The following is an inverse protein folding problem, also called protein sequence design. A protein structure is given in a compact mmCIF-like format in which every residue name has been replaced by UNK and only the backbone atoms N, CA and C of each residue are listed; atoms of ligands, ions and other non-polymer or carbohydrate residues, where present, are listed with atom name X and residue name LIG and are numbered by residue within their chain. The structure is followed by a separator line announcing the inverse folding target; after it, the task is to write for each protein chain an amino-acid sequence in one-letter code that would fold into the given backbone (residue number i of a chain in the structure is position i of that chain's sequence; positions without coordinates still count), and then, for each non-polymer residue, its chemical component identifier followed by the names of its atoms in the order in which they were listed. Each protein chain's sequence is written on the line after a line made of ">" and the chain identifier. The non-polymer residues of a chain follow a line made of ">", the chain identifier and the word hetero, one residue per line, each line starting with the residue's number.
data_IF_161723536855
#
_entry.id   IF_161723536855
#
_cell.length_a   1.000
_cell.length_b   1.000
_cell.length_c   1.000
_cell.angle_alpha   90.00
_cell.angle_beta   90.00
_cell.angle_gamma   90.00
#
_symmetry.space_group_name_H-M   'P 1'
#
loop_
_entity.id
_entity.type
_entity.pdbx_description
1 polymer ?
#
# COMPACT_ATOMS: atom_id res chain seq x y z
N UNK A 1 3.06 16.04 26.18
CA UNK A 1 2.39 15.90 25.19
C UNK A 1 3.13 14.33 24.60
N UNK A 2 2.20 13.47 24.04
CA UNK A 2 2.56 12.25 23.40
C UNK A 2 2.88 12.47 22.30
N UNK A 3 4.15 12.83 21.79
CA UNK A 3 4.34 12.71 20.38
C UNK A 3 4.34 11.22 19.98
N UNK A 4 3.58 10.49 19.23
CA UNK A 4 4.02 9.26 18.40
C UNK A 4 4.29 9.09 17.16
N UNK A 5 5.38 8.24 17.34
CA UNK A 5 6.16 8.55 16.16
C UNK A 5 5.82 7.01 15.34
N UNK A 6 5.71 7.15 14.23
CA UNK A 6 5.51 6.61 13.06
C UNK A 6 6.68 5.80 12.21
N UNK A 7 6.48 4.42 12.17
CA UNK A 7 7.82 3.70 11.95
C UNK A 7 7.84 3.46 10.46
N UNK A 8 8.70 3.51 9.58
CA UNK A 8 8.67 2.93 8.14
C UNK A 8 10.24 2.67 7.95
N UNK A 9 10.15 1.77 7.98
CA UNK A 9 11.37 0.88 7.71
C UNK A 9 11.61 0.98 6.15
N UNK A 10 12.91 2.18 5.72
CA UNK A 10 13.57 2.30 4.61
C UNK A 10 14.75 2.19 4.85
N UNK A 11 15.83 1.49 3.92
CA UNK A 11 17.29 1.74 4.09
C UNK A 11 18.04 1.96 6.09
N UNK A 12 18.05 0.58 6.48
CA UNK A 12 18.82 0.53 8.17
C UNK A 12 18.45 1.82 8.92
N UNK A 13 17.93 2.65 8.59
CA UNK A 13 17.09 3.43 9.95
C UNK A 13 15.86 3.45 9.63
N UNK A 14 15.13 3.29 10.52
CA UNK A 14 13.55 3.07 10.39
C UNK A 14 13.33 5.17 10.63
N UNK A 15 12.31 5.33 9.56
CA UNK A 15 12.33 6.69 9.66
C UNK A 15 10.98 6.95 10.60
N UNK A 16 11.46 7.92 11.71
CA UNK A 16 10.19 8.26 12.89
C UNK A 16 9.62 9.69 12.20
N UNK A 17 8.24 9.50 12.00
CA UNK A 17 7.80 10.39 12.10
C UNK A 17 6.65 10.85 13.34
N UNK A 18 6.84 12.61 13.55
CA UNK A 18 5.94 12.44 14.59
C UNK A 18 4.98 12.89 13.92
N UNK A 19 3.48 12.54 15.23
CA UNK A 19 2.09 12.12 15.30
C UNK A 19 1.77 13.25 16.51
N UNK A 20 1.76 13.89 16.29
CA UNK A 20 0.90 15.00 17.58
C UNK A 20 -0.39 14.42 18.17
N UNK A 21 -1.39 14.70 19.48
CA UNK A 21 -1.82 14.88 20.14
C UNK A 21 -2.96 15.73 19.23
N UNK A 22 -2.80 16.80 18.70
CA UNK A 22 -3.75 17.41 17.51
C UNK A 22 -4.13 17.05 16.30
N UNK A 23 -2.95 16.20 15.62
CA UNK A 23 -2.99 15.63 14.97
C UNK A 23 -3.59 14.25 14.20
N UNK A 24 -4.03 13.73 15.88
CA UNK A 24 -4.35 12.35 16.09
C UNK A 24 -6.02 13.00 16.14
N UNK A 25 -6.30 14.17 16.50
CA UNK A 25 -7.98 14.46 16.86
C UNK A 25 -8.34 15.67 15.29
N UNK A 26 -7.86 16.59 15.01
CA UNK A 26 -7.78 17.02 13.86
C UNK A 26 -7.57 16.62 12.65
N UNK A 27 -7.34 15.88 12.48
CA UNK A 27 -6.42 15.15 11.03
C UNK A 27 -6.89 13.33 10.86
N UNK A 28 -6.32 12.68 11.64
CA UNK A 28 -6.41 11.43 11.44
C UNK A 28 -7.97 11.11 12.13
N UNK A 29 -8.57 11.39 13.33
CA UNK A 29 -9.66 10.67 14.04
C UNK A 29 -10.70 11.75 13.35
N UNK A 30 -10.86 13.18 12.67
CA UNK A 30 -11.12 13.86 11.84
C UNK A 30 -11.60 12.99 10.25
N UNK A 31 -10.61 12.93 9.88
CA UNK A 31 -10.78 12.23 8.78
C UNK A 31 -11.74 10.95 8.69
N UNK A 32 -11.54 9.96 9.84
CA UNK A 32 -12.05 8.65 9.56
C UNK A 32 -14.16 8.68 9.87
N UNK A 33 -13.81 10.21 10.86
CA UNK A 33 -15.36 10.35 11.02
C UNK A 33 -16.23 11.27 9.66
N UNK A 34 -15.11 12.30 9.37
CA UNK A 34 -15.79 12.56 7.98
C UNK A 34 -15.70 11.62 6.54
N UNK A 35 -14.88 10.66 6.68
CA UNK A 35 -15.57 9.37 5.88
C UNK A 35 -16.67 8.86 6.09
N UNK A 36 -16.82 8.34 7.27
CA UNK A 36 -18.41 7.76 7.69
C UNK A 36 -19.51 9.16 7.47
N UNK A 37 -19.38 9.99 7.94
CA UNK A 37 -20.79 10.78 7.21
C UNK A 37 -20.26 10.79 5.86
N UNK A 38 -19.31 11.20 4.91
CA UNK A 38 -19.20 11.09 3.37
C UNK A 38 -20.02 10.04 2.85
N UNK A 39 -19.94 8.77 3.56
CA UNK A 39 -20.72 7.73 3.02
C UNK A 39 -21.92 7.48 3.43
N UNK A 40 -22.60 7.93 4.72
CA UNK A 40 -23.87 8.34 5.32
C UNK A 40 -24.70 9.33 3.78
N UNK A 41 -23.58 9.92 3.11
CA UNK A 41 -24.58 10.80 1.78
C UNK A 41 -24.47 10.28 1.16
N UNK A 42 -23.37 9.41 0.81
CA UNK A 42 -23.35 8.42 -0.56
C UNK A 42 -24.41 6.99 -0.45
N UNK A 43 -24.74 7.33 0.95
CA UNK A 43 -25.72 5.82 0.92
C UNK A 43 -26.83 6.53 2.44
N UNK A 44 -27.52 7.08 1.89
CA UNK A 44 -28.78 6.97 3.23
C UNK A 44 -29.32 6.10 3.35
N UNK A 45 -29.65 5.04 3.31
CA UNK A 45 -30.29 4.03 3.89
C UNK A 45 -29.38 3.35 4.44
N UNK A 46 -27.99 3.43 4.74
CA UNK A 46 -26.54 2.76 5.35
C UNK A 46 -27.05 2.39 7.27
N UNK A 47 -26.91 0.97 7.12
CA UNK A 47 -26.72 0.23 8.40
C UNK A 47 -25.65 0.00 9.11
N UNK A 48 -24.64 1.21 8.69
CA UNK A 48 -23.14 1.01 8.98
C UNK A 48 -22.97 1.19 10.63
N UNK A 49 -23.80 1.77 11.41
CA UNK A 49 -24.03 1.67 12.97
C UNK A 49 -24.88 0.19 13.64
N UNK A 50 -25.70 -0.16 12.45
CA UNK A 50 -26.55 -1.01 12.93
C UNK A 50 -25.55 -2.45 13.76
N UNK A 51 -24.21 -2.65 13.75
CA UNK A 51 -23.29 -3.63 13.76
C UNK A 51 -22.02 -2.62 14.17
N UNK A 52 -20.81 -3.74 14.62
CA UNK A 52 -19.61 -2.91 14.45
C UNK A 52 -18.79 -3.20 12.92
N UNK A 53 -18.04 -2.74 13.27
CA UNK A 53 -16.95 -2.09 12.44
C UNK A 53 -15.70 -2.77 12.79
N UNK A 54 -15.02 -3.63 11.47
CA UNK A 54 -13.90 -4.61 11.67
C UNK A 54 -12.84 -3.88 11.20
N UNK A 55 -11.78 -3.38 11.81
CA UNK A 55 -10.50 -2.22 12.07
C UNK A 55 -9.22 -3.38 11.49
N UNK A 56 -8.61 -3.70 10.87
CA UNK A 56 -7.31 -3.95 10.52
C UNK A 56 -6.44 -3.14 10.28
N UNK A 57 -6.16 -3.09 11.65
CA UNK A 57 -4.17 -2.36 11.53
C UNK A 57 -2.63 -3.49 11.81
N UNK A 58 -1.99 -2.17 11.62
CA UNK A 58 -0.59 -2.64 11.97
C UNK A 58 -0.34 -3.27 13.14
N UNK A 59 1.18 -3.42 13.63
CA UNK A 59 1.59 -3.91 14.87
C UNK A 59 2.62 -2.59 15.80
N UNK A 60 2.22 -3.26 17.26
CA UNK A 60 2.50 -2.00 17.85
C UNK A 60 4.14 -2.60 18.20
N UNK A 61 4.64 -1.37 18.50
CA UNK A 61 6.29 -1.77 18.72
C UNK A 61 6.77 -1.40 20.22
N UNK A 62 6.11 -1.71 21.58
CA UNK A 62 6.54 -1.59 22.60
C UNK A 62 7.69 -1.39 23.31
N UNK A 63 8.78 -2.33 22.62
CA UNK A 63 10.58 -2.32 22.78
C UNK A 63 10.97 -0.73 22.78
N UNK A 64 10.25 0.70 21.86
CA UNK A 64 10.77 1.41 21.20
C UNK A 64 10.11 2.49 22.13
N UNK A 65 8.96 2.22 22.75
CA UNK A 65 8.28 3.57 23.92
C UNK A 65 9.17 4.28 24.69
N UNK A 66 9.14 5.52 24.99
CA UNK A 66 9.62 6.21 26.11
C UNK A 66 8.39 6.35 27.05
N UNK A 67 8.30 6.92 28.10
CA UNK A 67 7.82 7.69 28.87
C UNK A 67 6.58 8.51 28.32
N UNK A 68 6.87 9.50 27.05
CA UNK A 68 6.40 10.65 26.37
C UNK A 68 6.30 10.15 25.16
N UNK A 69 6.42 9.33 24.86
CA UNK A 69 5.79 8.80 23.28
C UNK A 69 5.47 6.90 23.09
N UNK A 70 4.74 6.91 22.48
CA UNK A 70 4.41 5.50 21.65
C UNK A 70 5.10 5.26 19.85
N UNK A 71 5.87 4.32 20.28
CA UNK A 71 6.49 3.65 18.74
C UNK A 71 5.30 2.61 18.14
N UNK A 72 5.47 2.61 16.30
CA UNK A 72 4.40 1.70 16.28
C UNK A 72 3.94 2.20 14.69
N UNK A 73 3.14 1.39 14.13
CA UNK A 73 2.52 1.69 13.00
C UNK A 73 1.18 2.78 13.52
N UNK A 74 0.53 3.69 12.16
CA UNK A 74 -0.16 5.03 12.15
C UNK A 74 -1.14 3.76 13.12
N UNK A 75 -1.67 2.79 12.27
CA UNK A 75 -3.36 2.63 13.21
C UNK A 75 -3.13 1.62 14.01
N UNK A 76 -1.88 1.37 14.04
CA UNK A 76 -1.74 0.71 15.87
C UNK A 76 -1.78 1.92 16.85
N UNK A 77 -0.87 2.72 16.86
CA UNK A 77 -1.32 4.55 17.49
C UNK A 77 -2.63 5.36 17.19
N UNK A 78 -3.21 4.52 16.41
CA UNK A 78 -4.87 5.41 16.54
C UNK A 78 -5.57 4.05 16.80
N UNK A 79 -5.70 2.97 17.46
CA UNK A 79 -6.36 2.22 18.17
C UNK A 79 -5.75 2.26 19.40
N UNK A 80 -4.74 2.54 19.49
CA UNK A 80 -4.27 2.77 20.98
C UNK A 80 -4.73 3.97 21.93
N UNK A 81 -4.92 5.01 21.19
CA UNK A 81 -5.15 6.31 21.64
C UNK A 81 -6.82 6.38 21.40
N UNK A 82 -7.91 6.11 20.75
CA UNK A 82 -8.67 6.27 19.89
C UNK A 82 -10.11 6.36 21.11
N UNK A 83 -10.82 6.97 21.51
CA UNK A 83 -12.19 7.25 22.67
C UNK A 83 -12.40 5.76 23.00
N UNK A 84 -12.94 5.61 24.03
CA UNK A 84 -13.73 4.01 24.55
C UNK A 84 -15.36 4.20 23.79
N UNK A 85 -15.47 5.22 23.55
CA UNK A 85 -17.04 5.05 22.94
C UNK A 85 -16.69 4.12 21.69
N UNK A 86 -15.34 4.45 20.71
CA UNK A 86 -14.97 3.71 19.40
C UNK A 86 -15.06 2.28 19.64
N UNK A 87 -14.59 1.98 21.04
CA UNK A 87 -14.32 0.48 21.15
C UNK A 87 -15.43 -0.19 21.34
N UNK A 88 -16.86 0.85 21.46
CA UNK A 88 -17.81 -0.06 21.63
C UNK A 88 -18.81 -0.86 20.66
N UNK A 89 -17.93 0.28 19.39
CA UNK A 89 -18.56 -0.07 18.16
C UNK A 89 -17.47 -0.42 16.91
N UNK A 90 -16.61 -0.92 16.90
CA UNK A 90 -15.84 -1.90 16.79
C UNK A 90 -15.18 -3.14 16.93
N UNK A 91 -14.39 -4.01 15.93
CA UNK A 91 -13.96 -5.19 16.39
C UNK A 91 -12.54 -5.46 15.75
N UNK A 92 -11.60 -6.09 16.33
CA UNK A 92 -11.38 -6.98 17.19
C UNK A 92 -11.22 -5.99 18.49
N UNK A 93 -11.19 -6.33 19.54
CA UNK A 93 -10.59 -5.47 20.89
C UNK A 93 -9.59 -5.16 20.57
N UNK A 94 -9.03 -4.28 21.47
CA UNK A 94 -7.78 -3.21 21.74
C UNK A 94 -6.46 -4.57 21.78
N UNK A 95 -6.47 -5.16 22.51
CA UNK A 95 -5.71 -6.15 22.88
C UNK A 95 -5.57 -6.98 21.80
N UNK A 96 -6.30 -7.61 20.99
CA UNK A 96 -6.08 -8.51 19.57
C UNK A 96 -5.64 -7.33 18.89
N UNK A 97 -6.32 -6.33 18.63
CA UNK A 97 -5.63 -5.60 17.19
C UNK A 97 -4.40 -5.34 17.44
N UNK A 98 -3.60 -4.95 18.75
CA UNK A 98 -2.21 -4.51 18.72
C UNK A 98 -1.17 -5.60 19.11
N UNK A 99 -1.77 -6.92 18.60
CA UNK A 99 -1.04 -8.31 18.94
C UNK A 99 -0.12 -8.19 17.98
N UNK A 100 1.90 -8.51 18.45
CA UNK A 100 2.42 -8.08 17.53
C UNK A 100 2.82 -9.33 16.53
N UNK A 101 2.45 -10.58 16.84
CA UNK A 101 2.73 -11.93 15.68
C UNK A 101 1.73 -12.17 15.10
N UNK A 102 2.12 -11.80 13.67
CA UNK A 102 1.05 -11.59 12.95
C UNK A 102 -0.07 -12.81 12.87
N UNK A 103 0.45 -14.20 12.95
CA UNK A 103 -0.58 -16.06 12.73
C UNK A 103 -1.64 -15.64 13.75
N UNK A 104 -0.87 -15.54 14.92
CA UNK A 104 -1.46 -15.23 16.15
C UNK A 104 -2.86 -13.96 15.99
N UNK A 105 -2.25 -13.07 15.88
CA UNK A 105 -3.35 -12.18 15.31
C UNK A 105 -4.74 -12.26 14.21
N UNK A 106 -4.08 -12.87 13.29
CA UNK A 106 -5.33 -13.23 12.21
C UNK A 106 -6.62 -14.24 12.72
N UNK A 107 -5.58 -15.35 13.55
CA UNK A 107 -6.55 -16.15 14.46
C UNK A 107 -7.51 -15.70 15.54
N UNK A 108 -6.96 -14.70 16.52
CA UNK A 108 -7.77 -13.99 17.16
C UNK A 108 -8.52 -13.54 16.55
N UNK A 109 -8.67 -12.71 15.84
CA UNK A 109 -9.08 -11.67 14.66
C UNK A 109 -10.52 -12.69 14.27
N UNK A 110 -10.02 -13.70 13.27
CA UNK A 110 -11.30 -14.84 12.89
C UNK A 110 -11.80 -14.84 14.15
N UNK A 111 -11.51 -15.44 14.79
CA UNK A 111 -11.86 -16.25 16.13
C UNK A 111 -13.10 -15.37 17.08
N UNK A 112 -12.70 -14.26 16.81
CA UNK A 112 -13.20 -12.59 17.58
C UNK A 112 -14.29 -12.61 17.15
N UNK A 113 -14.55 -12.15 15.30
CA UNK A 113 -14.89 -11.75 14.45
C UNK A 113 -16.35 -12.08 14.30
N UNK A 114 -16.18 -13.78 13.25
CA UNK A 114 -17.04 -14.51 13.24
C UNK A 114 -18.49 -14.60 13.71
N UNK A 115 -18.47 -14.13 15.30
CA UNK A 115 -20.01 -14.94 15.86
C UNK A 115 -20.21 -13.29 15.79
N UNK A 116 -20.02 -11.96 15.40
CA UNK A 116 -20.51 -10.37 15.11
C UNK A 116 -20.78 -10.15 14.37
N UNK A 117 -21.66 -9.60 14.07
CA UNK A 117 -22.17 -8.66 12.93
C UNK A 117 -21.58 -7.45 12.62
N UNK A 118 -20.91 -7.50 11.47
CA UNK A 118 -19.70 -7.15 11.03
C UNK A 118 -20.72 -6.35 9.81
N UNK A 119 -20.69 -5.00 9.82
CA UNK A 119 -21.54 -4.10 8.78
C UNK A 119 -20.21 -3.31 7.75
N UNK A 120 -19.28 -3.19 8.56
CA UNK A 120 -18.35 -2.20 7.50
C UNK A 120 -16.72 -3.35 8.29
N UNK A 121 -15.72 -2.61 7.04
CA UNK A 121 -14.69 -3.29 6.70
C UNK A 121 -13.40 -2.11 6.70
N UNK A 122 -12.30 -1.95 7.69
CA UNK A 122 -11.61 -1.23 7.54
C UNK A 122 -9.71 -1.19 7.55
N UNK A 123 -9.24 -1.18 6.03
CA UNK A 123 -7.50 -1.69 6.35
C UNK A 123 -7.47 -1.67 5.11
N UNK A 124 -5.92 -1.98 5.15
CA UNK A 124 -5.25 -2.36 3.72
C UNK A 124 -6.17 -3.91 2.80
N UNK A 125 -6.54 -3.51 1.73
CA UNK A 125 -6.85 -4.61 0.65
C UNK A 125 -5.96 -5.81 1.00
N UNK A 126 -4.72 -6.08 0.66
CA UNK A 126 -3.91 -7.30 0.70
C UNK A 126 -4.19 -8.16 1.96
N UNK A 127 -4.08 -7.24 3.34
CA UNK A 127 -4.28 -7.49 4.50
C UNK A 127 -5.61 -8.17 5.12
N UNK A 128 -6.67 -7.64 4.15
CA UNK A 128 -8.11 -7.95 4.49
C UNK A 128 -8.68 -8.96 3.68
N UNK A 129 -7.99 -9.39 3.17
CA UNK A 129 -8.38 -10.33 1.62
C UNK A 129 -7.58 -11.59 2.74
N UNK A 130 -6.62 -11.67 3.18
CA UNK A 130 -5.53 -13.03 3.78
C UNK A 130 -6.78 -13.09 4.76
N UNK A 131 -7.48 -12.28 6.15
CA UNK A 131 -8.17 -12.32 6.98
C UNK A 131 -9.55 -13.03 6.58
N UNK A 132 -10.06 -12.09 5.40
CA UNK A 132 -11.25 -12.95 5.14
C UNK A 132 -11.25 -14.39 4.32
N UNK A 133 -9.93 -14.67 3.28
CA UNK A 133 -9.87 -16.18 3.23
C UNK A 133 -9.64 -16.79 4.64
N UNK A 134 -9.14 -16.23 5.55
CA UNK A 134 -9.08 -17.20 6.64
C UNK A 134 -10.66 -17.30 7.50
N UNK A 135 -11.51 -16.38 7.86
CA UNK A 135 -12.81 -16.36 8.13
C UNK A 135 -13.39 -17.67 7.25
N UNK A 136 -13.77 -17.69 5.99
CA UNK A 136 -14.28 -18.42 5.20
C UNK A 136 -13.22 -20.06 5.39
N UNK A 137 -12.34 -20.47 5.30
CA UNK A 137 -11.86 -21.34 5.66
C UNK A 137 -12.36 -22.05 7.08
N UNK A 138 -12.16 -21.33 7.93
CA UNK A 138 -12.67 -21.65 9.18
C UNK A 138 -14.24 -21.93 9.59
N UNK A 139 -15.30 -21.05 9.22
CA UNK A 139 -17.09 -21.00 8.80
C UNK A 139 -16.94 -22.16 7.93
N UNK A 140 -16.32 -22.41 6.94
CA UNK A 140 -16.57 -23.56 5.86
C UNK A 140 -17.63 -22.73 4.71
N UNK A 141 -17.76 -21.61 4.52
CA UNK A 141 -19.02 -20.50 4.26
C UNK A 141 -18.00 -19.89 2.56
N UNK A 142 -18.28 -20.45 1.65
CA UNK A 142 -18.46 -19.49 0.54
C UNK A 142 -18.24 -18.34 -0.19
N UNK A 143 -19.07 -17.19 0.65
CA UNK A 143 -19.33 -16.28 0.48
C UNK A 143 -18.83 -15.46 1.45
N UNK A 144 -18.13 -14.19 2.19
CA UNK A 144 -18.67 -13.35 3.20
C UNK A 144 -20.14 -12.67 3.72
N UNK A 145 -21.02 -12.72 2.98
CA UNK A 145 -21.94 -12.33 3.32
C UNK A 145 -23.26 -13.76 3.69
N UNK A 146 -22.32 -15.07 3.77
CA UNK A 146 -22.50 -15.85 4.82
C UNK A 146 -22.30 -15.67 6.00
N UNK A 147 -21.30 -15.22 6.31
CA UNK A 147 -20.33 -15.11 7.88
C UNK A 147 -21.07 -13.79 8.08
N UNK A 148 -21.01 -12.56 7.68
CA UNK A 148 -21.52 -11.43 7.82
C UNK A 148 -23.11 -10.72 7.02
N UNK A 149 -23.69 -11.00 6.96
CA UNK A 149 -25.00 -11.04 5.89
C UNK A 149 -25.15 -9.11 6.01
N UNK A 150 -25.00 -8.29 6.93
CA UNK A 150 -25.35 -6.62 7.14
C UNK A 150 -23.63 -6.40 6.68
N UNK A 151 -22.91 -7.02 5.87
CA UNK A 151 -21.49 -5.78 5.54
C UNK A 151 -21.87 -5.60 4.46
N UNK A 152 -21.96 -4.09 4.42
CA UNK A 152 -21.86 -3.42 3.35
C UNK A 152 -20.94 -2.49 3.01
N UNK A 153 -19.92 -2.24 3.50
CA UNK A 153 -18.96 -0.94 2.95
C UNK A 153 -17.56 -1.30 3.32
N UNK A 154 -16.33 -1.41 2.51
CA UNK A 154 -14.99 -1.70 2.57
C UNK A 154 -14.32 0.18 2.15
N UNK A 155 -13.87 0.60 3.60
CA UNK A 155 -12.72 1.43 3.85
C UNK A 155 -11.44 1.02 3.26
N UNK A 156 -11.15 1.36 2.01
CA UNK A 156 -9.66 0.96 1.88
C UNK A 156 -8.41 2.13 1.84
N UNK A 157 -7.77 1.71 1.95
CA UNK A 157 -6.21 2.42 0.99
C UNK A 157 -4.73 1.78 1.54
N UNK A 158 -4.10 2.57 1.81
CA UNK A 158 -2.12 2.58 1.07
C UNK A 158 -1.88 1.29 0.19
N UNK A 159 -2.72 0.48 -0.66
CA UNK A 159 -2.27 0.17 -1.71
C UNK A 159 -3.17 0.60 -2.75
N UNK A 160 -3.25 0.54 -3.90
CA UNK A 160 -4.28 0.77 -5.27
C UNK A 160 -5.48 -0.93 -5.17
N UNK A 161 -6.39 -0.19 -5.19
CA UNK A 161 -7.72 -1.51 -4.78
C UNK A 161 -7.48 -2.53 -6.21
N UNK A 162 -8.00 -1.89 -7.32
CA UNK A 162 -8.23 -2.13 -8.29
C UNK A 162 -7.28 -3.89 -8.65
N UNK A 163 -6.46 -3.89 -8.61
CA UNK A 163 -5.22 -5.59 -8.67
C UNK A 163 -6.22 -6.92 -7.30
N UNK A 164 -6.87 -6.06 -6.19
CA UNK A 164 -7.84 -6.92 -5.59
C UNK A 164 -9.21 -7.07 -5.87
N UNK A 165 -9.57 -6.31 -6.65
CA UNK A 165 -11.45 -6.27 -6.84
C UNK A 165 -11.51 -7.44 -7.38
N UNK A 166 -10.79 -8.00 -8.50
CA UNK A 166 -11.97 -9.51 -9.11
C UNK A 166 -11.46 -10.59 -7.85
N UNK A 167 -10.21 -10.16 -6.61
CA UNK A 167 -10.83 -11.65 -5.69
C UNK A 167 -11.56 -11.32 -4.71
N UNK A 168 -11.71 -9.78 -4.47
CA UNK A 168 -13.17 -9.36 -3.48
C UNK A 168 -14.20 -10.00 -4.08
N UNK A 169 -14.40 -9.85 -5.57
CA UNK A 169 -15.65 -10.47 -5.78
C UNK A 169 -16.05 -11.77 -6.15
N UNK A 170 -14.69 -12.50 -5.95
CA UNK A 170 -14.98 -14.18 -5.43
C UNK A 170 -15.40 -14.33 -4.32
N UNK A 171 -14.94 -13.83 -3.07
CA UNK A 171 -15.70 -13.57 -2.10
C UNK A 171 -16.65 -12.87 -1.74
N UNK A 172 -17.37 -12.18 -2.16
CA UNK A 172 -17.88 -10.77 -1.59
C UNK A 172 -18.75 -10.75 -3.02
N UNK A 173 -20.28 -11.96 -2.99
CA UNK A 173 -20.97 -11.65 -4.07
C UNK A 173 -22.42 -10.36 -4.05
N UNK A 174 -22.57 -9.84 -2.58
CA UNK A 174 -23.19 -8.84 -2.88
C UNK A 174 -23.46 -7.48 -3.26
N UNK A 175 -24.58 -7.33 -4.05
CA UNK A 175 -24.34 -6.02 -4.89
C UNK A 175 -24.37 -4.48 -3.74
N UNK A 176 -24.92 -4.90 -2.68
CA UNK A 176 -25.07 -4.00 -1.65
C UNK A 176 -23.73 -3.62 -0.93
N UNK A 177 -22.48 -4.22 -1.62
CA UNK A 177 -21.43 -3.83 -0.80
C UNK A 177 -20.59 -2.68 -1.87
N UNK A 178 -20.25 -1.84 -1.02
CA UNK A 178 -19.31 -0.68 -1.25
C UNK A 178 -18.09 -0.83 -1.05
N UNK A 179 -17.05 -0.08 -1.69
CA UNK A 179 -15.61 0.00 -1.81
C UNK A 179 -15.23 1.73 -1.93
N UNK A 180 -14.80 1.86 -0.92
CA UNK A 180 -15.05 3.82 -0.77
C UNK A 180 -13.10 3.66 -0.32
N UNK A 181 -12.76 4.08 -0.89
CA UNK A 181 -11.09 4.72 -1.26
C UNK A 181 -10.90 6.07 -0.64
N UNK A 182 -10.05 5.84 0.99
CA UNK A 182 -9.03 6.78 1.77
C UNK A 182 -7.47 6.78 1.13
N UNK A 183 -7.05 8.05 1.45
CA UNK A 183 -5.52 8.52 1.53
C UNK A 183 -5.44 8.76 2.90
N UNK A 184 -5.10 7.84 4.06
CA UNK A 184 -4.33 8.33 5.25
C UNK A 184 -3.46 7.24 5.23
N UNK A 185 -2.22 8.24 5.34
CA UNK A 185 -0.84 7.98 5.23
C UNK A 185 -0.30 8.49 6.73
N UNK A 186 0.90 7.91 7.37
CA UNK A 186 1.68 8.55 8.67
C UNK A 186 1.74 9.95 8.86
N UNK A 187 1.98 10.40 7.74
CA UNK A 187 2.15 11.87 7.44
C UNK A 187 1.09 12.64 7.33
N UNK A 188 -0.09 12.62 7.39
CA UNK A 188 -2.04 13.00 7.56
C UNK A 188 -2.99 12.43 6.68
N UNK A 189 -4.06 12.68 6.72
CA UNK A 189 -4.84 12.29 5.96
C UNK A 189 -5.44 13.29 4.80
N UNK A 190 -5.68 12.92 3.72
CA UNK A 190 -5.55 13.86 2.32
C UNK A 190 -6.51 13.39 1.49
N UNK A 191 -7.45 12.07 1.67
CA UNK A 191 -8.42 12.27 0.83
C UNK A 191 -9.48 11.40 0.93
N UNK A 192 -10.29 11.09 0.64
CA UNK A 192 -12.01 10.47 0.73
C UNK A 192 -12.70 10.39 -0.52
N UNK A 193 -13.13 9.08 -0.99
CA UNK A 193 -13.39 8.89 -2.41
C UNK A 193 -15.23 9.34 -1.37
N UNK A 194 -15.63 10.72 -2.31
CA UNK A 194 -16.92 11.04 -1.74
C UNK A 194 -18.15 10.97 -3.11
N UNK A 195 -18.24 9.91 -4.04
CA UNK A 195 -18.80 9.42 -5.10
C UNK A 195 -18.84 7.52 -5.15
N UNK A 196 -19.96 7.12 -5.28
CA UNK A 196 -19.17 5.58 -5.30
C UNK A 196 -19.51 5.29 -6.60
N UNK A 197 -19.77 6.35 -7.89
CA UNK A 197 -19.68 6.36 -9.39
C UNK A 197 -18.12 6.70 -9.80
N UNK A 198 -17.56 7.34 -9.40
CA UNK A 198 -15.91 8.20 -9.25
C UNK A 198 -15.05 8.17 -8.51
N UNK A 199 -13.73 7.13 -9.12
CA UNK A 199 -13.33 6.60 -8.27
C UNK A 199 -12.10 7.87 -7.60
N UNK A 200 -12.18 8.94 -7.77
CA UNK A 200 -11.59 9.93 -7.32
C UNK A 200 -11.86 10.60 -5.93
N UNK A 201 -10.90 10.47 -5.33
CA UNK A 201 -10.66 11.28 -3.84
C UNK A 201 -11.26 12.56 -3.40
N UNK A 202 -12.11 12.80 -2.72
CA UNK A 202 -12.11 14.50 -2.45
C UNK A 202 -11.18 14.56 -1.86
N UNK A 203 -10.10 15.81 -2.02
CA UNK A 203 -9.14 16.48 -1.02
C UNK A 203 -9.36 17.32 0.04
N UNK A 204 -8.92 16.56 1.19
CA UNK A 204 -9.10 17.06 2.26
C UNK A 204 -8.10 18.37 2.73
N UNK A 205 -8.67 19.67 2.63
CA UNK A 205 -7.70 20.52 2.46
C UNK A 205 -7.93 21.74 3.61
N UNK A 206 -8.73 21.54 4.58
CA UNK A 206 -9.20 21.90 6.00
C UNK A 206 -8.49 21.41 7.02
N UNK A 207 -7.85 20.14 7.06
CA UNK A 207 -7.25 19.25 8.33
C UNK A 207 -5.60 19.82 8.95
N UNK A 208 -5.61 21.41 8.46
CA UNK A 208 -4.39 21.87 8.84
C UNK A 208 -3.29 21.04 8.09
N UNK A 209 -3.35 20.82 7.16
CA UNK A 209 -2.53 20.65 5.75
C UNK A 209 -2.46 21.58 4.67
N UNK A 210 -0.91 22.23 4.69
CA UNK A 210 -0.38 22.79 3.65
C UNK A 210 -0.15 21.79 2.62
N UNK A 211 -0.60 22.18 1.49
CA UNK A 211 -0.30 21.03 -0.10
C UNK A 211 0.65 22.39 -1.05
N UNK A 212 2.00 21.87 -1.52
CA UNK A 212 2.46 22.44 -2.67
C UNK A 212 2.73 20.76 -3.25
N UNK A 213 2.62 21.20 -4.78
CA UNK A 213 2.35 20.25 -5.97
C UNK A 213 3.52 20.25 -7.16
N UNK A 214 4.52 19.04 -7.25
CA UNK A 214 6.03 19.69 -7.69
C UNK A 214 5.73 19.01 -9.52
N UNK A 215 5.40 19.24 -10.40
CA UNK A 215 5.19 18.23 -11.21
C UNK A 215 6.00 17.06 -11.79
N UNK A 216 5.76 16.15 -12.45
CA UNK A 216 6.50 14.60 -11.93
C UNK A 216 7.45 14.84 -12.76
N UNK A 217 7.60 15.84 -14.26
CA UNK A 217 8.90 15.94 -14.91
C UNK A 217 9.92 16.90 -14.35
N UNK A 218 9.92 17.75 -13.42
CA UNK A 218 10.59 18.01 -12.50
C UNK A 218 10.98 18.36 -11.07
N UNK A 219 10.34 16.56 -11.02
CA UNK A 219 10.82 16.16 -9.37
C UNK A 219 12.23 16.32 -9.10
N UNK A 220 13.43 15.58 -10.05
CA UNK A 220 14.60 15.74 -9.85
C UNK A 220 15.38 16.61 -9.91
N UNK A 221 14.60 17.70 -10.82
CA UNK A 221 15.23 19.06 -10.85
C UNK A 221 15.94 19.54 -9.16
N UNK A 222 16.69 20.23 -9.11
CA UNK A 222 18.01 20.63 -7.80
C UNK A 222 16.84 21.62 -7.07
N UNK A 223 15.94 22.57 -7.76
CA UNK A 223 15.25 23.67 -7.15
C UNK A 223 13.83 23.04 -7.63
N UNK A 224 12.61 22.76 -7.72
CA UNK A 224 11.82 22.16 -8.25
C UNK A 224 10.82 24.02 -8.42
N UNK A 225 9.86 24.15 -8.89
CA UNK A 225 9.21 24.86 -8.68
C UNK A 225 7.68 24.04 -8.28
N UNK A 226 7.64 24.97 -7.07
CA UNK A 226 6.30 24.18 -6.66
C UNK A 226 4.62 25.01 -6.83
N UNK A 227 4.11 24.49 -7.05
CA UNK A 227 2.53 25.08 -7.32
C UNK A 227 1.55 24.90 -5.64
N UNK A 228 1.07 25.80 -5.77
CA UNK A 228 0.12 25.66 -5.03
C UNK A 228 -1.44 25.24 -5.77
N UNK A 229 -2.76 24.77 -4.68
CA UNK A 229 -3.49 24.32 -5.18
C UNK A 229 -4.52 24.84 -5.99
N UNK A 230 -3.95 26.35 -6.37
CA UNK A 230 -5.35 26.69 -7.09
C UNK A 230 -4.55 26.63 -9.21
N UNK A 231 -3.17 26.66 -8.80
CA UNK A 231 -1.97 26.65 -9.97
C UNK A 231 -2.28 25.22 -10.74
N UNK A 232 -2.71 24.08 -9.54
CA UNK A 232 -2.12 22.87 -10.46
C UNK A 232 -3.05 22.85 -11.66
N UNK A 233 -2.67 22.13 -12.80
CA UNK A 233 -3.54 21.78 -14.23
C UNK A 233 -4.60 20.35 -13.67
N UNK A 234 -5.90 20.18 -14.25
CA UNK A 234 -6.10 18.53 -14.34
C UNK A 234 -5.50 18.26 -15.33
N UNK A 235 -5.36 16.59 -14.99
CA UNK A 235 -4.82 15.40 -15.55
C UNK A 235 -3.81 15.37 -15.67
N UNK A 236 -2.60 16.41 -15.02
CA UNK A 236 -1.03 16.48 -14.51
C UNK A 236 -0.71 15.74 -13.94
N UNK A 237 0.17 14.92 -13.80
CA UNK A 237 0.99 14.45 -12.55
C UNK A 237 1.89 15.03 -11.67
N UNK A 238 1.49 14.93 -10.72
CA UNK A 238 2.18 15.70 -9.55
C UNK A 238 2.77 14.80 -8.64
N UNK A 239 4.06 15.05 -7.86
CA UNK A 239 4.35 14.59 -6.75
C UNK A 239 3.71 15.73 -5.81
N UNK A 240 3.40 14.99 -4.64
CA UNK A 240 3.03 15.78 -3.14
C UNK A 240 3.77 15.83 -2.48
N UNK A 241 3.62 17.56 -1.90
CA UNK A 241 4.95 18.21 -0.87
C UNK A 241 3.70 18.84 0.35
N UNK A 242 4.32 18.29 1.15
CA UNK A 242 3.46 18.72 2.35
C UNK A 242 3.45 19.65 3.60
N UNK A 243 3.10 20.33 4.17
CA UNK A 243 3.78 21.39 5.32
C UNK A 243 2.38 20.73 6.42
N UNK A 244 2.65 20.18 7.60
CA UNK A 244 1.93 20.04 8.82
C UNK A 244 1.82 20.66 10.15
N UNK A 245 1.15 20.32 10.91
CA UNK A 245 1.02 20.76 12.06
C UNK A 245 2.38 20.06 13.38
N UNK A 246 2.18 18.73 12.51
CA UNK A 246 3.57 18.07 13.45
C UNK A 246 4.99 17.96 13.30
N UNK A 247 5.05 19.07 12.62
CA UNK A 247 6.39 19.31 12.18
C UNK A 247 6.91 19.07 10.90
N UNK A 248 6.25 19.08 10.02
CA UNK A 248 6.72 18.21 8.25
C UNK A 248 6.49 19.28 7.71
N UNK A 249 7.85 20.15 7.47
CA UNK A 249 8.25 21.35 6.57
C UNK A 249 8.43 20.78 4.80
N UNK A 250 7.51 21.53 4.25
CA UNK A 250 7.93 20.76 2.73
C UNK A 250 8.10 20.13 2.60
N UNK A 251 7.17 18.85 3.02
CA UNK A 251 7.94 17.35 3.20
C UNK A 251 7.49 16.31 2.04
N UNK A 252 8.35 16.01 0.95
CA UNK A 252 7.94 15.04 0.19
C UNK A 252 7.70 13.76 0.49
N UNK A 253 6.01 13.24 0.16
CA UNK A 253 5.69 12.26 0.78
C UNK A 253 6.34 11.00 -0.29
N UNK A 254 6.46 11.54 -1.49
CA UNK A 254 6.91 10.49 -2.63
C UNK A 254 5.84 9.95 -3.12
N UNK A 255 4.63 10.29 -2.77
CA UNK A 255 3.28 9.81 -3.95
C UNK A 255 3.15 10.76 -4.70
N UNK A 256 2.86 10.20 -6.05
CA UNK A 256 2.23 11.23 -6.85
C UNK A 256 0.61 10.83 -7.29
N UNK A 257 0.23 12.03 -8.09
CA UNK A 257 -1.35 12.62 -8.00
C UNK A 257 -1.36 13.33 -9.02
N UNK A 258 -2.89 13.01 -9.44
CA UNK A 258 -3.66 13.83 -10.70
C UNK A 258 -4.91 14.18 -10.60
N UNK A 259 -4.95 15.21 -10.50
CA UNK A 259 -6.03 16.11 -10.27
C UNK A 259 -7.10 16.14 -11.33
N UNK A 260 -8.52 15.17 -10.97
CA UNK A 260 -9.47 15.01 -11.89
C UNK A 260 -10.44 16.15 -11.93
N UNK A 261 -10.43 17.05 -11.01
CA UNK A 261 -11.27 18.18 -10.89
C UNK A 261 -11.32 19.57 -9.93
N UNK A 262 -11.59 20.59 -10.30
CA UNK A 262 -10.88 21.49 -9.52
C UNK A 262 -12.21 21.83 -8.17
N UNK A 263 -13.68 21.77 -8.67
CA UNK A 263 -14.42 22.45 -8.02
C UNK A 263 -15.24 21.48 -7.49
N UNK A 264 -15.46 20.74 -6.61
CA UNK A 264 -14.32 20.60 -5.31
C UNK A 264 -13.25 20.04 -5.97
N UNK A 265 -11.85 20.44 -5.46
CA UNK A 265 -10.80 19.48 -5.72
C UNK A 265 -10.97 17.95 -5.70
N UNK A 266 -10.37 17.25 -6.38
CA UNK A 266 -11.04 15.53 -6.58
C UNK A 266 -9.53 15.27 -7.23
N UNK A 267 -8.59 14.23 -6.68
CA UNK A 267 -7.60 13.41 -7.37
C UNK A 267 -7.70 12.12 -7.05
N UNK A 268 -6.77 11.23 -7.49
CA UNK A 268 -6.25 9.91 -7.91
C UNK A 268 -5.33 9.74 -7.29
N UNK A 269 -4.11 8.70 -6.62
CA UNK A 269 -3.09 8.55 -6.83
C UNK A 269 -2.51 7.82 -7.96
N UNK A 270 -1.40 8.00 -8.61
CA UNK A 270 -0.73 7.66 -9.84
C UNK A 270 0.41 6.69 -9.76
N UNK A 271 0.76 6.98 -8.60
CA UNK A 271 2.31 6.24 -7.94
C UNK A 271 2.77 7.05 -7.06
N UNK A 272 4.08 6.62 -7.17
CA UNK A 272 5.03 7.12 -6.65
C UNK A 272 6.17 7.98 -7.49
N UNK A 273 7.34 8.82 -6.66
CA UNK A 273 8.53 9.76 -7.31
C UNK A 273 9.80 8.78 -7.74
N UNK A 274 9.72 7.78 -6.76
CA UNK A 274 10.85 6.34 -6.88
C UNK A 274 10.43 4.93 -7.04
N UNK A 275 11.24 4.46 -7.85
CA UNK A 275 11.10 3.31 -8.44
C UNK A 275 11.44 2.13 -7.31
N UNK A 276 10.06 1.81 -7.12
CA UNK A 276 9.58 0.55 -5.48
C UNK A 276 8.08 -0.03 -6.32
N UNK A 277 8.54 -1.12 -5.46
CA UNK A 277 7.26 -2.43 -5.79
C UNK A 277 6.15 -2.36 -4.37
N UNK A 278 5.37 -1.52 -4.33
CA UNK A 278 4.01 -1.72 -2.90
C UNK A 278 2.59 -2.46 -3.63
N UNK A 279 2.23 -3.00 -4.69
CA UNK A 279 1.54 -3.63 -5.14
C UNK A 279 0.43 -4.70 -3.84
N UNK A 280 1.27 -5.06 -3.03
CA UNK A 280 0.61 -6.34 -1.95
C UNK A 280 1.10 -5.50 -0.73
N UNK A 281 1.51 -4.42 -0.51
CA UNK A 281 1.96 -3.94 0.90
C UNK A 281 2.98 -3.85 1.38
N UNK A 282 4.02 -4.76 0.19
CA UNK A 282 5.88 -4.85 0.77
C UNK A 282 6.40 -3.86 0.71
N UNK A 283 6.13 -2.82 0.20
CA UNK A 283 6.94 -1.67 0.05
C UNK A 283 8.20 -1.97 -0.71
N UNK A 284 8.53 -2.50 -1.40
CA UNK A 284 10.14 -3.06 -2.25
C UNK A 284 10.88 -2.13 -2.78
N UNK A 285 11.49 -1.75 -2.25
CA UNK A 285 12.66 0.00 -3.05
C UNK A 285 13.63 -1.21 -3.54
N UNK A 286 14.37 0.13 -4.17
CA UNK A 286 15.65 -0.19 -5.51
C UNK A 286 16.79 -1.06 -4.33
N UNK A 287 16.90 -0.07 -3.58
CA UNK A 287 17.73 -0.74 -2.40
C UNK A 287 17.85 -2.21 -1.73
N UNK A 288 16.44 -2.55 -1.25
CA UNK A 288 16.33 -4.30 -0.97
C UNK A 288 16.95 -4.81 -2.18
N UNK A 289 16.60 -4.56 -3.88
CA UNK A 289 16.56 -5.29 -4.54
C UNK A 289 17.59 -5.39 -5.22
N UNK A 290 18.67 -4.53 -5.14
CA UNK A 290 20.38 -4.43 -5.10
C UNK A 290 20.81 -5.84 -4.36
N UNK A 291 20.51 -5.25 -2.56
CA UNK A 291 21.14 -5.94 -1.87
C UNK A 291 20.78 -8.05 -1.87
N UNK A 292 19.77 -8.20 -2.59
CA UNK A 292 19.02 -9.21 -2.95
C UNK A 292 19.75 -9.64 -4.05
N UNK A 293 20.05 -9.33 -4.89
CA UNK A 293 20.54 -8.96 -6.40
C UNK A 293 22.41 -9.75 -6.11
N UNK A 294 22.94 -8.63 -5.32
CA UNK A 294 24.19 -8.86 -4.68
C UNK A 294 24.39 -9.99 -3.95
N UNK A 295 24.33 -10.46 -3.06
CA UNK A 295 23.51 -11.79 -2.91
C UNK A 295 23.27 -13.08 -3.26
N UNK A 296 22.46 -13.03 -4.14
CA UNK A 296 22.16 -14.24 -5.36
C UNK A 296 23.29 -14.21 -6.48
N UNK A 297 24.34 -13.08 -6.76
CA UNK A 297 25.04 -13.13 -7.44
C UNK A 297 26.32 -13.89 -7.31
N UNK A 298 26.81 -13.25 -5.96
CA UNK A 298 27.85 -13.92 -5.14
C UNK A 298 27.57 -15.41 -4.53
N UNK A 299 26.47 -15.91 -4.63
CA UNK A 299 26.41 -17.64 -3.79
C UNK A 299 26.25 -18.17 -5.08
N UNK A 300 26.12 -18.03 -6.49
CA UNK A 300 25.62 -18.14 -7.72
C UNK A 300 26.42 -18.20 -8.36
N UNK A 301 27.47 -17.61 -8.44
CA UNK A 301 28.68 -16.74 -9.50
C UNK A 301 28.18 -15.78 -10.35
N UNK A 302 27.05 -15.08 -10.14
CA UNK A 302 26.06 -14.90 -11.46
C UNK A 302 26.89 -13.25 -11.58
N UNK A 303 26.95 -12.42 -13.12
CA UNK A 303 26.56 -11.12 -12.85
C UNK A 303 25.39 -10.30 -13.78
N UNK A 304 24.63 -9.95 -13.05
CA UNK A 304 23.30 -8.95 -13.67
C UNK A 304 24.38 -7.90 -14.44
N UNK A 305 23.43 -7.54 -15.79
CA UNK A 305 23.81 -6.30 -16.28
C UNK A 305 22.33 -5.43 -16.10
N UNK A 306 21.33 -5.95 -16.32
CA UNK A 306 20.58 -5.30 -15.78
C UNK A 306 19.17 -6.12 -15.38
N UNK A 307 17.89 -5.11 -14.61
CA UNK A 307 17.18 -5.76 -14.30
C UNK A 307 15.92 -4.88 -14.05
N UNK A 308 14.60 -5.33 -14.60
CA UNK A 308 13.57 -4.65 -14.39
C UNK A 308 12.56 -5.96 -13.33
N UNK A 309 11.64 -5.47 -12.30
CA UNK A 309 10.47 -6.45 -11.61
C UNK A 309 9.30 -5.55 -11.81
N UNK A 310 8.12 -6.43 -11.82
CA UNK A 310 6.77 -5.60 -11.26
C UNK A 310 6.20 -7.04 -10.87
N UNK A 311 4.53 -6.36 -10.18
CA UNK A 311 3.99 -7.58 -9.98
C UNK A 311 3.00 -8.22 -10.81
N UNK A 312 3.25 -9.38 -10.80
CA UNK A 312 2.09 -10.39 -11.19
C UNK A 312 0.55 -10.26 -10.39
N UNK A 313 -0.65 -10.01 -10.56
CA UNK A 313 -1.76 -10.19 -10.00
C UNK A 313 -2.26 -11.58 -10.12
N UNK A 314 -3.20 -11.53 -9.11
CA UNK A 314 -3.96 -12.92 -9.62
C UNK A 314 -5.24 -12.54 -10.56
N UNK A 315 -5.40 -13.53 -11.24
CA UNK A 315 -6.56 -13.74 -12.17
C UNK A 315 -6.76 -15.56 -11.93
N UNK A 316 -7.71 -15.93 -12.71
CA UNK A 316 -8.21 -17.50 -12.44
C UNK A 316 -7.11 -18.54 -12.22
N UNK A 317 -6.02 -18.42 -12.90
CA UNK A 317 -5.23 -19.47 -12.77
C UNK A 317 -3.20 -18.80 -12.45
N UNK A 318 -3.30 -17.54 -12.06
CA UNK A 318 -2.10 -17.02 -11.59
C UNK A 318 -2.26 -16.73 -10.12
N UNK A 319 -1.55 -16.88 -8.95
CA UNK A 319 -1.10 -16.35 -7.75
C UNK A 319 -0.27 -15.60 -8.02
N UNK A 320 -0.65 -14.19 -6.86
CA UNK A 320 0.44 -13.02 -7.20
C UNK A 320 1.76 -13.58 -6.58
N UNK A 321 2.79 -12.56 -7.16
CA UNK A 321 4.04 -12.94 -6.82
C UNK A 321 4.92 -11.39 -7.69
N UNK A 322 6.14 -11.45 -7.46
CA UNK A 322 7.13 -10.57 -8.18
C UNK A 322 7.94 -11.18 -9.40
N UNK A 323 7.61 -10.52 -10.33
CA UNK A 323 8.34 -11.26 -11.71
C UNK A 323 9.24 -10.40 -12.43
N UNK A 324 10.55 -11.01 -12.45
CA UNK A 324 12.24 -10.42 -12.42
C UNK A 324 12.74 -10.95 -13.73
N UNK A 325 12.30 -10.11 -14.66
CA UNK A 325 13.21 -9.64 -15.82
C UNK A 325 14.56 -9.50 -15.85
N UNK A 326 15.66 -10.65 -16.07
CA UNK A 326 17.17 -10.39 -15.97
C UNK A 326 18.05 -10.53 -16.74
N UNK A 327 18.44 -9.36 -17.14
CA UNK A 327 19.98 -9.75 -18.11
C UNK A 327 20.76 -10.08 -17.44
N UNK A 328 21.45 -10.95 -17.52
CA UNK A 328 23.23 -11.62 -17.16
C UNK A 328 24.10 -11.32 -17.91
N UNK A 329 25.38 -10.63 -17.26
CA UNK A 329 26.51 -10.76 -18.09
C UNK A 329 27.23 -12.33 -17.89
N UNK A 330 26.86 -12.39 -17.03
CA UNK A 330 27.07 -14.08 -16.52
C UNK A 330 26.24 -15.12 -16.13
N UNK A 331 25.42 -16.35 -16.70
CA UNK A 331 24.71 -16.84 -15.60
C UNK A 331 24.92 -17.31 -14.57
N UNK A 332 23.92 -17.26 -13.72
CA UNK A 332 23.97 -18.33 -12.60
C UNK A 332 24.40 -19.60 -12.53
N UNK A 333 24.76 -20.82 -12.12
CA UNK A 333 24.63 -22.20 -12.05
C UNK A 333 23.64 -22.81 -11.93
N UNK A 334 22.65 -22.35 -11.78
CA UNK A 334 21.43 -22.76 -11.55
C UNK A 334 20.06 -21.23 -11.13
N UNK A 335 19.18 -20.95 -12.30
CA UNK A 335 18.22 -20.16 -11.97
C UNK A 335 17.19 -19.88 -11.02
N UNK A 336 17.08 -21.51 -10.56
CA UNK A 336 16.01 -21.86 -9.73
C UNK A 336 16.77 -21.48 -7.92
N UNK A 337 17.85 -21.91 -8.01
CA UNK A 337 19.05 -21.32 -6.79
C UNK A 337 19.24 -19.79 -6.88
N UNK A 338 19.47 -18.84 -7.72
CA UNK A 338 19.48 -17.73 -7.90
C UNK A 338 18.19 -17.01 -7.21
N UNK A 339 16.94 -17.38 -7.79
CA UNK A 339 15.52 -17.47 -7.06
C UNK A 339 15.32 -17.22 -5.96
N UNK A 340 15.94 -18.39 -5.04
CA UNK A 340 15.83 -18.85 -4.04
C UNK A 340 16.35 -17.78 -2.80
N UNK A 341 17.66 -17.68 -3.51
CA UNK A 341 18.27 -16.42 -2.46
C UNK A 341 18.29 -15.13 -2.78
N UNK A 342 17.75 -14.89 -3.74
CA UNK A 342 16.98 -13.73 -4.16
C UNK A 342 16.02 -13.21 -3.41
N UNK A 343 14.63 -14.38 -3.30
CA UNK A 343 13.67 -14.28 -2.64
C UNK A 343 13.77 -14.30 -0.77
N UNK A 344 14.98 -15.08 -0.57
CA UNK A 344 15.31 -15.07 0.94
C UNK A 344 16.15 -13.92 1.64
N UNK A 345 16.46 -13.41 1.10
CA UNK A 345 17.27 -12.14 0.78
C UNK A 345 16.08 -10.80 0.96
N UNK A 346 15.34 -10.99 -0.03
CA UNK A 346 14.68 -9.90 -0.39
C UNK A 346 13.78 -9.96 1.29
N UNK A 347 13.18 -11.44 2.21
CA UNK A 347 12.75 -11.05 3.19
C UNK A 347 13.87 -10.67 4.44
N UNK A 348 14.88 -11.16 4.26
CA UNK A 348 15.73 -10.70 5.72
C UNK A 348 15.71 -9.13 5.40
N UNK A 349 15.81 -8.02 4.10
CA UNK A 349 15.77 -6.86 4.11
C UNK A 349 14.81 -6.23 4.43
N UNK A 350 13.84 -6.90 4.06
CA UNK A 350 12.37 -6.01 4.30
C UNK A 350 11.47 -6.91 4.76
N UNK A 351 10.90 -6.17 6.22
CA UNK A 351 9.94 -7.23 6.73
C UNK A 351 8.26 -7.18 6.03
N UNK A 352 8.15 -6.32 5.53
CA UNK A 352 6.75 -6.22 4.83
C UNK A 352 6.42 -7.49 3.56
N UNK A 353 8.12 -7.26 3.03
CA UNK A 353 8.08 -8.36 1.68
C UNK A 353 7.72 -9.77 3.17
N UNK A 354 8.11 -9.81 3.88
CA UNK A 354 8.90 -11.03 4.45
C UNK A 354 7.19 -11.25 5.06
N UNK A 355 6.66 -10.27 5.53
CA UNK A 355 5.02 -10.66 6.14
C UNK A 355 4.04 -10.87 4.95
N UNK A 356 4.05 -10.66 3.88
CA UNK A 356 3.30 -10.85 2.42
C UNK A 356 3.68 -12.21 1.89
N UNK A 357 4.88 -12.51 2.09
CA UNK A 357 5.66 -14.14 1.65
C UNK A 357 5.06 -15.02 2.91
N UNK A 358 4.63 -14.69 3.76
CA UNK A 358 4.66 -15.85 5.01
C UNK A 358 3.47 -16.95 4.44
N UNK A 359 3.87 -18.20 4.13
CA UNK A 359 3.05 -19.39 4.12
C UNK A 359 2.65 -19.48 2.70
N UNK A 360 2.93 -17.91 1.47
CA UNK A 360 3.17 -18.17 0.09
C UNK A 360 1.22 -18.14 -0.14
N UNK A 361 0.47 -17.06 0.77
CA UNK A 361 -0.39 -16.94 1.26
C UNK A 361 -1.29 -16.02 0.24
N UNK A 362 -0.23 -14.52 0.96
CA UNK A 362 -0.43 -13.36 -0.22
C UNK A 362 0.56 -13.22 -1.46
N UNK A 363 1.32 -13.59 -1.05
CA UNK A 363 2.58 -13.51 -2.27
C UNK A 363 3.20 -15.01 -2.43
N UNK A 364 3.11 -15.30 -3.52
CA UNK A 364 4.24 -16.77 -3.90
C UNK A 364 5.63 -15.80 -4.12
N UNK A 365 6.53 -17.26 -4.16
CA UNK A 365 7.87 -17.50 -4.46
C UNK A 365 8.28 -16.09 -5.60
N UNK A 366 8.89 -15.54 -5.73
CA UNK A 366 9.65 -14.66 -7.02
C UNK A 366 9.69 -15.63 -8.35
N UNK A 367 9.95 -15.22 -9.39
CA UNK A 367 9.77 -15.53 -11.06
C UNK A 367 10.83 -15.06 -10.86
N UNK A 368 12.28 -15.71 -11.90
CA UNK A 368 13.29 -14.88 -12.64
C UNK A 368 13.01 -15.31 -14.22
N UNK A 369 12.67 -14.68 -15.23
CA UNK A 369 12.67 -14.34 -16.44
C UNK A 369 13.85 -14.06 -17.04
N UNK A 370 14.76 -15.13 -17.72
CA UNK A 370 15.70 -14.91 -18.39
C UNK A 370 15.94 -13.78 -19.42
N UNK A 371 16.49 -12.41 -19.54
CA UNK A 371 16.41 -11.38 -20.51
C UNK A 371 17.65 -11.76 -21.41
N UNK A 372 17.65 -12.04 -22.89
CA UNK A 372 18.77 -12.20 -23.83
C UNK A 372 19.41 -11.10 -23.48
N UNK A 373 20.35 -11.01 -24.22
CA UNK A 373 21.44 -10.00 -24.32
C UNK A 373 21.44 -8.83 -25.25
N UNK A 374 21.22 -7.94 -24.46
CA UNK A 374 20.74 -6.14 -24.94
C UNK A 374 19.41 -6.10 -24.49
N UNK A 375 18.57 -6.51 -24.37
CA UNK A 375 16.86 -6.61 -24.27
C UNK A 375 16.78 -4.79 -23.69
N UNK A 376 17.32 -4.48 -22.69
CA UNK A 376 16.98 -3.65 -21.91
C UNK A 376 17.70 -2.18 -22.96
N UNK A 377 18.70 -2.57 -23.80
CA UNK A 377 19.28 -1.81 -24.65
C UNK A 377 18.42 -1.48 -25.93
N UNK A 378 17.60 -2.45 -26.45
CA UNK A 378 16.86 -2.55 -27.69
C UNK A 378 15.44 -1.87 -27.29
N UNK A 379 15.03 -2.13 -26.46
CA UNK A 379 13.84 -1.90 -25.65
C UNK A 379 13.62 0.05 -25.29
N UNK A 380 14.76 0.49 -24.78
CA UNK A 380 15.53 1.99 -24.72
C UNK A 380 15.23 2.70 -25.50
N UNK A 381 16.10 1.49 -27.30
CA UNK A 381 15.87 2.15 -28.61
C UNK A 381 14.69 2.48 -29.07
N UNK A 382 13.76 1.49 -28.76
CA UNK A 382 12.35 1.05 -29.71
C UNK A 382 11.89 2.50 -28.79
N UNK A 383 11.73 3.00 -27.42
CA UNK A 383 11.21 4.03 -26.88
C UNK A 383 11.67 5.38 -27.57
N UNK A 384 13.18 5.33 -28.35
CA UNK A 384 13.59 6.97 -28.47
C UNK A 384 13.98 7.33 -27.23
N UNK A 385 14.65 6.61 -26.54
CA UNK A 385 14.99 6.84 -25.27
C UNK A 385 16.68 6.53 -25.20
N UNK A 386 17.73 6.58 -25.91
CA UNK A 386 19.02 5.60 -25.94
C UNK A 386 19.70 7.27 -25.91
N UNK A 387 20.52 7.56 -24.81
CA UNK A 387 21.12 8.46 -24.31
C UNK A 387 20.69 9.45 -23.76
N UNK A 388 21.22 10.02 -22.67
CA UNK A 388 20.89 11.19 -21.89
C UNK A 388 20.96 10.08 -20.26
N UNK A 389 20.11 10.88 -19.51
CA UNK A 389 19.65 10.44 -18.00
C UNK A 389 18.24 9.25 -18.66
N UNK A 390 18.27 8.57 -19.38
CA UNK A 390 16.91 7.66 -19.39
C UNK A 390 17.80 6.42 -18.93
N UNK A 391 16.62 6.10 -17.78
CA UNK A 391 16.93 4.75 -17.07
C UNK A 391 15.98 3.44 -17.17
N UNK A 392 16.26 1.92 -17.46
CA UNK A 392 15.48 1.34 -17.02
C UNK A 392 14.60 1.21 -16.12
N UNK A 393 13.30 0.82 -16.23
CA UNK A 393 12.48 0.75 -14.94
C UNK A 393 12.83 -0.07 -13.55
N UNK A 394 13.83 -0.55 -13.00
CA UNK A 394 14.13 -1.27 -12.15
C UNK A 394 12.91 -1.75 -11.32
N UNK A 395 12.00 -1.03 -10.86
CA UNK A 395 10.76 -1.98 -10.00
C UNK A 395 9.66 -0.67 -10.33
N UNK A 396 8.55 -1.41 -10.61
CA UNK A 396 7.26 -0.95 -11.28
C UNK A 396 6.51 -1.66 -10.30
N UNK A 397 5.24 -0.82 -9.76
CA UNK A 397 3.97 -1.03 -9.49
C UNK A 397 2.44 -1.73 -10.73
N UNK A 398 3.09 -1.23 -12.24
CA UNK A 398 2.51 -1.75 -12.83
C UNK A 398 3.41 -2.56 -13.93
N UNK A 399 3.00 -3.16 -14.86
CA UNK A 399 2.99 -4.08 -15.78
C UNK A 399 3.20 -3.79 -17.05
N UNK A 400 3.26 -2.37 -17.66
CA UNK A 400 3.02 -1.77 -18.48
C UNK A 400 4.67 -1.80 -19.37
N UNK A 401 5.84 -1.63 -18.69
CA UNK A 401 6.97 -1.76 -19.04
C UNK A 401 7.58 -3.05 -19.30
N UNK A 402 7.57 -4.11 -18.30
CA UNK A 402 7.76 -5.60 -18.31
C UNK A 402 7.35 -6.51 -19.30
N UNK A 403 5.90 -5.91 -19.55
CA UNK A 403 5.46 -6.72 -20.87
C UNK A 403 5.70 -5.96 -21.62
N UNK A 404 6.07 -5.05 -22.34
CA UNK A 404 6.43 -4.74 -23.41
C UNK A 404 8.08 -5.21 -23.91
N UNK A 405 8.70 -5.29 -22.33
CA UNK A 405 10.27 -5.88 -22.42
C UNK A 405 10.30 -7.81 -22.68
N UNK A 406 9.24 -8.11 -22.08
CA UNK A 406 8.86 -9.57 -22.18
C UNK A 406 8.16 -10.10 -23.62
N UNK A 407 7.68 -9.14 -24.16
CA UNK A 407 7.41 -9.07 -25.67
C UNK A 407 8.25 -8.63 -26.58
N UNK A 408 9.34 -8.35 -26.10
CA UNK A 408 10.51 -8.28 -27.31
C UNK A 408 11.56 -9.09 -26.76
N UNK A 409 11.60 -10.07 -25.38
CA UNK A 409 12.78 -10.92 -25.04
C UNK A 409 12.31 -12.52 -26.00
N UNK A 410 10.91 -12.17 -26.20
CA UNK A 410 10.58 -13.64 -26.96
C UNK A 410 10.64 -13.71 -28.69
N UNK A 411 10.96 -12.14 -29.03
CA UNK A 411 11.13 -12.23 -30.78
C UNK A 411 12.99 -12.38 -31.01
#
# INVERSE_FOLDING_TARGET
>A
SAASDVYKRQNDKSKFLPVSKEALEDIHYRGGKDAAAIYFRMNPESRFFSGKGLILGGSHSPNLNSNHSLVGDLSAILIQNVSPLINLIRVPSKQIALMDEWEAKIEAIANSTIPVDVTNLSGVPSWMLVLIKRILEKTGKQTLEEVWPNLEVFFHGGVAFTPYREQYRQVIHSSKMHYVETYNASEGYFGTQNDLSDPSMLLMIDYGVFYEFIPLEDVEKENPRTYCLEEVELNKNYAMVISTSCGLWRYMIGDTVKFTRKNPYKFVITGRTKHFINAFGEELIVDNAEKGLAKACAETGAQVSEYSAAPVFMDANAKCRHQWLIEFAKMPDSIEKFAMILDATLKEVNSDYEAKRWKDIALQPLEVIVARKGLFHDWLAKKGKLGGQHKVPRLSNTRDYIEEMIALNER
#
